data_IF_089684196623
#
_entry.id   IF_089684196623
#
_cell.length_a   1.000
_cell.length_b   1.000
_cell.length_c   1.000
_cell.angle_alpha   90.00
_cell.angle_beta   90.00
_cell.angle_gamma   90.00
#
_symmetry.space_group_name_H-M   'P 1'
#
loop_
_entity.id
_entity.type
_entity.pdbx_description
1 polymer ?
#
# COMPACT_ATOMS: atom_id res chain seq x y z
N UNK A 1 -0.33 3.43 -20.31
CA UNK A 1 0.71 4.78 -19.45
C UNK A 1 2.17 4.17 -19.26
N UNK A 2 3.06 5.16 -19.52
CA UNK A 2 4.14 4.54 -19.06
C UNK A 2 4.25 4.88 -17.70
N UNK A 3 5.43 4.59 -17.06
CA UNK A 3 5.81 4.66 -15.82
C UNK A 3 6.63 6.15 -15.20
N UNK A 4 6.60 7.24 -16.31
CA UNK A 4 7.19 8.29 -16.66
C UNK A 4 5.88 9.16 -16.36
N UNK A 5 5.06 8.98 -17.18
CA UNK A 5 3.40 9.79 -17.61
C UNK A 5 2.49 9.59 -16.11
N UNK A 6 2.48 7.79 -15.16
CA UNK A 6 2.08 8.09 -14.12
C UNK A 6 2.88 8.82 -13.36
N UNK A 7 3.62 8.94 -12.68
CA UNK A 7 4.53 9.62 -12.14
C UNK A 7 4.43 11.11 -11.94
N UNK A 8 4.42 12.01 -13.48
CA UNK A 8 3.70 13.12 -13.61
C UNK A 8 2.51 13.39 -13.60
N UNK A 9 1.77 12.69 -13.37
CA UNK A 9 -0.07 12.93 -13.18
C UNK A 9 -0.18 12.48 -11.56
N UNK A 10 0.42 11.41 -11.33
CA UNK A 10 0.29 11.40 -9.40
C UNK A 10 0.75 12.33 -8.90
N UNK A 11 2.25 13.55 -9.21
CA UNK A 11 3.03 14.40 -8.31
C UNK A 11 1.99 15.55 -8.77
N UNK A 12 1.59 15.47 -9.57
CA UNK A 12 0.37 16.79 -10.29
C UNK A 12 -0.90 16.41 -9.42
N UNK A 13 -1.42 15.55 -9.32
CA UNK A 13 -2.58 15.17 -8.66
C UNK A 13 -2.54 15.47 -7.12
N UNK A 14 -0.83 14.76 -6.83
CA UNK A 14 -0.45 15.20 -5.20
C UNK A 14 -1.12 16.37 -4.83
N UNK A 15 0.00 17.26 -5.68
CA UNK A 15 0.21 18.66 -4.90
C UNK A 15 -1.22 19.51 -5.30
N UNK A 16 -2.69 18.68 -5.69
CA UNK A 16 -3.70 19.28 -5.50
C UNK A 16 -4.47 19.13 -4.67
N UNK A 17 -4.35 17.52 -3.89
CA UNK A 17 -5.50 17.00 -2.94
C UNK A 17 -4.22 17.18 -1.81
N UNK A 18 -3.42 16.96 -1.20
CA UNK A 18 -2.97 16.84 -0.21
C UNK A 18 -3.58 18.08 1.10
N UNK A 19 -3.77 18.99 0.57
CA UNK A 19 -4.54 19.97 1.13
C UNK A 19 -5.76 19.59 2.19
N UNK A 20 -6.67 18.74 1.32
CA UNK A 20 -7.86 17.88 1.40
C UNK A 20 -7.77 16.58 1.70
N UNK A 21 -6.24 16.41 1.97
CA UNK A 21 -6.01 15.36 2.77
C UNK A 21 -5.65 14.99 4.56
N UNK A 22 -4.79 16.41 4.83
CA UNK A 22 -4.73 17.26 5.91
C UNK A 22 -5.99 17.52 6.38
N UNK A 23 -6.69 18.22 6.09
CA UNK A 23 -8.06 18.33 6.75
C UNK A 23 -9.43 17.03 7.00
N UNK A 24 -8.56 16.05 6.06
CA UNK A 24 -9.54 15.01 6.76
C UNK A 24 -9.09 14.33 7.62
N UNK A 25 -7.63 14.04 7.45
CA UNK A 25 -7.27 13.30 8.36
C UNK A 25 -7.03 14.27 10.12
N UNK A 26 -7.40 15.72 10.09
CA UNK A 26 -7.42 16.51 11.22
C UNK A 26 -8.99 15.72 11.87
N UNK A 27 -10.17 15.58 10.47
CA UNK A 27 -11.70 15.16 11.00
C UNK A 27 -11.10 13.83 11.85
N UNK A 28 -10.77 12.86 11.03
CA UNK A 28 -10.64 11.38 11.29
C UNK A 28 -10.22 11.72 13.13
N UNK A 29 -8.97 12.25 13.18
CA UNK A 29 -8.11 12.42 14.78
C UNK A 29 -9.20 12.81 15.57
N UNK A 30 -10.00 13.96 15.08
CA UNK A 30 -11.35 14.37 15.83
C UNK A 30 -12.01 13.09 16.48
N UNK A 31 -12.89 12.47 15.15
CA UNK A 31 -13.57 11.44 15.58
C UNK A 31 -12.66 10.42 16.66
N UNK A 32 -11.61 9.91 16.33
CA UNK A 32 -11.18 8.91 17.17
C UNK A 32 -11.15 9.30 18.41
N UNK A 33 -10.63 10.73 18.98
CA UNK A 33 -11.14 11.35 20.35
C UNK A 33 -12.23 11.32 20.66
N UNK A 34 -13.37 11.16 19.93
CA UNK A 34 -14.42 11.27 20.45
C UNK A 34 -14.90 10.22 20.91
N UNK A 35 -14.50 9.22 20.11
CA UNK A 35 -15.05 7.74 19.85
C UNK A 35 -14.65 7.41 21.56
N UNK A 36 -15.93 6.74 22.61
CA UNK A 36 -15.30 5.58 23.68
C UNK A 36 -14.34 4.64 23.76
N UNK A 37 -13.25 5.09 24.67
CA UNK A 37 -12.16 3.94 24.73
C UNK A 37 -12.44 2.44 24.45
N UNK A 38 -13.59 1.48 24.61
CA UNK A 38 -14.29 0.63 24.70
C UNK A 38 -14.72 -0.23 23.34
N UNK A 39 -15.20 1.14 22.72
CA UNK A 39 -15.46 0.76 21.23
C UNK A 39 -14.19 0.41 20.43
N UNK A 40 -12.91 0.83 21.00
CA UNK A 40 -11.99 0.82 19.99
C UNK A 40 -11.41 -0.98 20.10
N UNK A 41 -11.80 -1.20 20.92
CA UNK A 41 -11.10 -2.89 20.98
C UNK A 41 -11.67 -3.68 20.37
N UNK A 42 -13.33 -3.37 19.75
CA UNK A 42 -14.36 -4.28 18.72
C UNK A 42 -13.93 -3.85 17.45
N UNK A 43 -13.62 -2.71 16.90
CA UNK A 43 -13.35 -2.44 15.45
C UNK A 43 -12.26 -1.37 15.40
N UNK A 44 -11.71 -2.07 14.59
CA UNK A 44 -10.42 -1.15 13.64
C UNK A 44 -11.19 0.45 13.07
N UNK A 45 -11.14 0.82 13.99
CA UNK A 45 -11.54 2.53 13.47
C UNK A 45 -11.04 2.78 12.13
N UNK A 46 -11.69 3.25 11.35
CA UNK A 46 -11.52 3.24 9.77
C UNK A 46 -12.19 4.19 9.04
N UNK A 47 -11.76 4.71 8.17
CA UNK A 47 -12.10 5.64 7.38
C UNK A 47 -11.55 6.17 5.76
N UNK A 48 -12.41 6.21 4.77
CA UNK A 48 -12.59 6.17 3.48
C UNK A 48 -12.91 7.59 3.03
N UNK A 49 -12.44 7.93 2.40
CA UNK A 49 -12.60 9.08 1.05
C UNK A 49 -11.94 9.38 -0.15
N UNK A 50 -12.60 9.67 -1.03
CA UNK A 50 -12.79 9.71 -2.30
C UNK A 50 -12.54 11.47 -2.53
N UNK A 51 -11.38 11.83 -3.70
CA UNK A 51 -10.81 13.00 -3.86
C UNK A 51 -10.72 12.77 -4.93
N UNK A 52 -11.31 13.90 -5.86
CA UNK A 52 -11.48 13.94 -7.13
C UNK A 52 -10.49 15.44 -7.83
N UNK A 53 -9.70 15.02 -8.60
CA UNK A 53 -8.46 16.03 -8.99
C UNK A 53 -9.31 17.18 -10.05
N UNK A 54 -8.40 17.99 -10.41
CA UNK A 54 -9.40 18.90 -11.79
C UNK A 54 -9.33 18.29 -12.97
N UNK A 55 -8.47 17.39 -13.16
CA UNK A 55 -8.16 16.46 -14.12
C UNK A 55 -9.08 15.19 -14.41
N UNK A 56 -9.87 14.99 -13.20
CA UNK A 56 -10.63 14.06 -12.76
C UNK A 56 -10.09 12.46 -12.63
N UNK A 57 -8.85 12.69 -12.05
CA UNK A 57 -8.26 11.48 -11.63
C UNK A 57 -9.28 11.36 -10.02
N UNK A 58 -9.25 9.88 -9.88
CA UNK A 58 -9.88 9.94 -8.64
C UNK A 58 -9.22 8.86 -7.40
N UNK A 59 -8.89 9.89 -6.21
CA UNK A 59 -8.10 9.10 -5.59
C UNK A 59 -8.70 8.68 -4.60
N UNK A 60 -8.45 7.70 -3.74
CA UNK A 60 -9.04 7.02 -2.62
C UNK A 60 -8.00 7.38 -1.62
N UNK A 61 -7.80 8.38 -0.18
CA UNK A 61 -7.80 8.41 1.12
C UNK A 61 -8.10 7.04 2.43
N UNK A 62 -7.36 6.12 2.29
CA UNK A 62 -7.67 5.46 3.84
C UNK A 62 -7.03 5.45 4.73
N UNK A 63 -7.50 6.55 6.08
CA UNK A 63 -7.04 6.46 7.57
C UNK A 63 -7.66 5.61 8.25
N UNK A 64 -6.51 5.24 8.83
CA UNK A 64 -6.93 4.30 10.18
C UNK A 64 -5.97 4.58 11.36
N UNK A 65 -6.56 3.88 12.65
CA UNK A 65 -6.17 4.18 13.84
C UNK A 65 -5.40 3.00 13.97
N UNK A 66 -3.75 3.15 14.81
CA UNK A 66 -2.88 2.41 15.33
C UNK A 66 -3.15 2.37 16.69
N UNK A 67 -2.80 3.88 17.42
CA UNK A 67 -2.84 3.19 19.18
C UNK A 67 -2.79 4.75 19.60
N UNK A 68 -3.53 5.03 21.04
CA UNK A 68 -3.51 6.21 21.94
C UNK A 68 -1.92 6.23 22.67
N UNK A 69 -1.35 6.96 22.94
CA UNK A 69 -0.22 7.47 23.24
C UNK A 69 -0.40 7.62 24.97
N UNK A 70 0.23 7.05 26.15
CA UNK A 70 -0.33 7.22 27.22
C UNK A 70 -0.20 8.83 27.51
N UNK A 71 0.16 9.95 26.80
CA UNK A 71 -0.25 11.03 27.12
C UNK A 71 -1.43 11.56 25.97
N UNK A 72 -2.22 10.31 25.63
CA UNK A 72 -3.36 10.67 25.11
C UNK A 72 -3.27 10.98 23.64
N UNK A 73 -2.22 11.30 23.15
CA UNK A 73 -2.21 11.65 21.66
C UNK A 73 -2.83 10.46 20.84
N UNK A 74 -3.83 10.98 19.92
CA UNK A 74 -4.08 9.46 18.85
C UNK A 74 -3.03 9.59 17.96
N UNK A 75 -2.49 8.50 17.89
CA UNK A 75 -1.53 7.97 16.34
C UNK A 75 -2.98 7.16 15.25
N UNK A 76 -2.67 7.88 13.86
CA UNK A 76 -3.31 7.52 13.03
C UNK A 76 -2.36 7.37 12.18
N UNK A 77 -2.68 6.32 10.63
CA UNK A 77 -1.96 6.37 9.23
C UNK A 77 -3.10 6.23 8.39
N UNK A 78 -1.92 6.56 7.28
CA UNK A 78 -2.99 6.82 5.94
C UNK A 78 -2.38 6.38 4.44
N UNK A 79 -3.40 6.13 3.85
CA UNK A 79 -2.65 5.99 2.57
C UNK A 79 -3.87 6.70 1.43
N UNK A 80 -2.98 6.66 0.55
CA UNK A 80 -3.39 7.41 -1.11
C UNK A 80 -3.39 6.36 -1.81
N UNK A 81 -4.44 6.19 -2.74
CA UNK A 81 -4.18 5.57 -3.44
C UNK A 81 -5.17 5.60 -4.94
N UNK A 82 -5.15 5.02 -6.08
CA UNK A 82 -5.98 5.15 -7.41
C UNK A 82 -5.76 3.95 -7.75
N UNK A 83 -6.76 3.50 -8.79
CA UNK A 83 -7.13 2.30 -9.08
C UNK A 83 -6.35 2.57 -11.54
N UNK A 84 -5.66 1.57 -11.85
CA UNK A 84 -4.79 1.89 -12.38
C UNK A 84 -5.51 0.37 -13.60
N UNK A 85 -5.81 0.40 -14.75
CA UNK A 85 -5.32 -1.12 -15.99
C UNK A 85 -4.54 -1.77 -15.71
N UNK A 86 -4.61 -2.76 -15.83
CA UNK A 86 -3.54 -3.95 -15.12
C UNK A 86 -3.52 -4.76 -16.16
N UNK A 87 -2.02 -5.64 -16.93
CA UNK A 87 -2.59 -6.15 -17.51
C UNK A 87 -3.26 -7.83 -17.44
N UNK A 88 -3.62 -8.26 -16.34
CA UNK A 88 -4.70 -9.62 -15.76
C UNK A 88 -5.79 -8.75 -14.69
N UNK A 89 -5.80 -7.52 -15.08
CA UNK A 89 -7.09 -6.88 -14.17
C UNK A 89 -7.05 -5.26 -13.43
N UNK A 90 -7.40 -5.14 -12.04
CA UNK A 90 -6.78 -4.05 -11.80
C UNK A 90 -5.80 -3.68 -10.74
N UNK A 91 -4.65 -2.64 -11.30
CA UNK A 91 -3.60 -2.54 -10.77
C UNK A 91 -4.11 -1.62 -9.34
N UNK A 92 -2.85 -1.38 -8.72
CA UNK A 92 -3.15 -0.11 -7.40
C UNK A 92 -2.05 0.38 -7.31
N UNK A 93 -2.47 1.98 -7.56
CA UNK A 93 -0.89 2.29 -7.06
C UNK A 93 -1.05 3.50 -6.11
N UNK A 94 -0.42 3.43 -4.79
CA UNK A 94 0.24 4.09 -4.14
C UNK A 94 0.98 5.43 -3.77
N UNK A 95 0.51 6.43 -3.37
CA UNK A 95 1.36 7.25 -3.03
C UNK A 95 1.80 7.31 -1.58
N UNK A 96 3.25 7.12 -1.25
CA UNK A 96 4.12 6.94 -0.29
C UNK A 96 4.63 8.20 0.08
N UNK A 97 4.56 8.70 1.40
CA UNK A 97 5.13 9.61 1.90
C UNK A 97 5.12 10.84 1.32
N UNK A 98 4.44 11.76 2.02
CA UNK A 98 4.24 13.14 1.79
C UNK A 98 5.44 14.15 1.71
N UNK A 99 6.68 13.41 2.42
CA UNK A 99 8.09 14.28 2.72
C UNK A 99 9.18 14.04 1.35
N UNK A 100 9.13 12.77 0.96
CA UNK A 100 9.47 11.83 -0.33
C UNK A 100 8.68 11.51 -1.36
N UNK A 101 8.27 12.59 -2.30
CA UNK A 101 7.08 11.17 -3.38
C UNK A 101 7.92 10.41 -3.65
N UNK A 102 7.28 9.07 -3.47
CA UNK A 102 6.87 7.81 -3.98
C UNK A 102 5.94 7.15 -4.45
N UNK A 103 6.15 6.29 -5.05
CA UNK A 103 4.80 5.65 -5.89
C UNK A 103 5.25 4.22 -5.71
N UNK A 104 3.97 3.26 -5.04
CA UNK A 104 4.33 2.14 -4.95
C UNK A 104 3.05 1.63 -5.83
N UNK A 105 3.60 0.45 -6.87
CA UNK A 105 2.53 0.01 -7.94
C UNK A 105 2.15 -1.53 -7.52
N UNK A 106 1.02 -1.91 -7.02
CA UNK A 106 0.79 -3.43 -6.61
C UNK A 106 0.40 -3.84 -7.99
N UNK A 107 0.57 -4.78 -8.31
CA UNK A 107 -0.11 -5.41 -9.91
C UNK A 107 -1.22 -6.07 -9.34
N UNK A 108 -1.97 -6.27 -10.28
CA UNK A 108 -3.26 -7.21 -10.17
C UNK A 108 -2.73 -8.51 -9.88
N UNK A 109 -1.65 -9.16 -10.79
CA UNK A 109 -1.45 -10.54 -10.76
C UNK A 109 -0.78 -10.50 -8.96
N UNK A 110 0.05 -9.95 -8.71
CA UNK A 110 1.04 -10.00 -7.49
C UNK A 110 -0.10 -10.14 -5.80
N UNK A 111 -1.58 -9.04 -6.29
CA UNK A 111 -2.69 -9.09 -5.80
C UNK A 111 -3.59 -10.90 -5.21
N UNK A 112 -3.58 -11.33 -6.54
CA UNK A 112 -4.01 -12.31 -6.53
C UNK A 112 -3.16 -13.58 -5.92
N UNK A 113 -1.86 -13.81 -6.38
CA UNK A 113 -1.25 -14.55 -5.82
C UNK A 113 -1.49 -14.64 -4.19
N UNK A 114 -0.85 -13.04 -3.69
CA UNK A 114 -1.08 -12.72 -2.53
C UNK A 114 -2.21 -13.62 -1.51
N UNK A 115 -3.10 -13.05 -2.28
CA UNK A 115 -4.72 -13.66 -2.00
C UNK A 115 -4.69 -15.72 -1.56
N UNK A 116 -3.66 -15.84 -2.94
CA UNK A 116 -3.88 -17.25 -3.27
C UNK A 116 -2.99 -17.87 -1.77
N UNK A 117 -1.37 -17.60 -1.90
CA UNK A 117 -0.48 -18.04 -0.81
C UNK A 117 -0.57 -17.18 0.55
N UNK A 118 -1.32 -15.97 0.80
CA UNK A 118 -0.92 -16.10 2.03
C UNK A 118 -2.17 -15.38 2.60
N UNK A 119 -3.42 -14.44 2.48
CA UNK A 119 -4.32 -14.73 2.51
C UNK A 119 -5.23 -15.83 2.95
N UNK A 120 -5.08 -16.83 2.26
CA UNK A 120 -6.43 -18.10 1.68
C UNK A 120 -5.86 -18.93 3.44
N UNK A 121 -4.50 -19.26 3.11
CA UNK A 121 -3.69 -20.31 3.81
C UNK A 121 -3.99 -19.73 4.97
N UNK A 122 -4.11 -18.65 5.49
CA UNK A 122 -3.78 -17.55 6.55
C UNK A 122 -5.45 -17.18 7.38
N UNK A 123 -5.87 -17.88 6.81
CA UNK A 123 -7.44 -17.70 6.83
C UNK A 123 -7.70 -16.14 7.09
N UNK A 124 -6.95 -15.42 6.53
CA UNK A 124 -6.81 -13.79 7.14
C UNK A 124 -8.65 -13.17 6.87
N UNK A 125 -9.21 -12.52 7.79
CA UNK A 125 -10.41 -11.76 7.69
C UNK A 125 -9.90 -10.00 6.63
N UNK A 126 -10.78 -10.20 5.76
CA UNK A 126 -10.09 -8.89 5.09
C UNK A 126 -11.01 -7.61 5.65
N UNK A 127 -12.15 -8.01 5.91
CA UNK A 127 -13.30 -6.90 6.57
C UNK A 127 -13.41 -5.67 6.06
N UNK A 128 -13.80 -6.55 4.19
CA UNK A 128 -14.02 -5.35 2.95
C UNK A 128 -12.40 -4.73 2.70
N UNK A 129 -11.34 -4.95 2.42
CA UNK A 129 -10.08 -4.53 2.17
C UNK A 129 -10.14 -5.43 1.10
N UNK A 130 -9.56 -4.91 -0.29
CA UNK A 130 -8.88 -5.18 -1.00
C UNK A 130 -7.32 -6.05 -0.48
N UNK A 131 -7.29 -7.10 -1.37
CA UNK A 131 -5.78 -7.61 -0.94
C UNK A 131 -4.53 -6.87 -1.31
N UNK A 132 -4.52 -5.96 -2.13
CA UNK A 132 -3.32 -4.60 -2.58
C UNK A 132 -3.42 -3.83 -1.03
N UNK A 133 -4.56 -3.32 -0.82
CA UNK A 133 -4.93 -2.44 0.68
C UNK A 133 -4.34 -3.01 1.49
N UNK A 134 -4.48 -4.27 2.04
CA UNK A 134 -4.35 -4.88 3.21
C UNK A 134 -2.98 -5.45 3.09
N UNK A 135 -2.18 -5.74 2.32
CA UNK A 135 -0.83 -5.76 2.12
C UNK A 135 -0.34 -4.60 2.12
N UNK A 136 -0.15 -3.20 1.97
CA UNK A 136 0.31 -2.24 1.96
C UNK A 136 -0.15 -1.65 3.53
N UNK A 137 -1.14 -2.44 4.55
CA UNK A 137 -1.28 -2.08 5.42
C UNK A 137 -0.14 -2.84 6.54
N UNK A 138 -0.41 -3.81 6.12
CA UNK A 138 -0.37 -4.57 7.30
C UNK A 138 1.54 -5.40 6.97
N UNK A 139 1.93 -5.27 5.58
CA UNK A 139 3.19 -5.82 5.06
C UNK A 139 4.49 -5.20 5.96
N UNK A 140 4.46 -4.16 6.92
CA UNK A 140 5.29 -3.42 7.53
C UNK A 140 6.74 -3.24 7.13
N UNK A 141 7.98 -3.47 7.45
CA UNK A 141 9.28 -3.14 7.55
C UNK A 141 9.47 -3.98 6.19
N UNK A 142 9.95 -3.79 4.60
CA UNK A 142 10.45 -4.58 3.82
C UNK A 142 11.92 -4.27 3.26
N UNK A 143 12.88 -4.89 3.61
CA UNK A 143 13.64 -5.47 3.47
C UNK A 143 14.26 -5.89 2.10
N UNK A 144 15.07 -5.15 1.28
CA UNK A 144 15.94 -5.94 0.07
C UNK A 144 16.87 -6.87 0.53
N UNK A 145 17.02 -7.98 -0.09
CA UNK A 145 17.23 -8.94 -0.31
C UNK A 145 18.75 -8.79 -0.96
N UNK A 146 19.77 -9.03 -0.34
CA UNK A 146 20.98 -9.18 -1.52
C UNK A 146 21.33 -9.94 -2.72
N UNK A 147 20.08 -11.54 -2.59
CA UNK A 147 20.48 -12.41 -3.26
C UNK A 147 19.27 -11.88 -4.68
N UNK A 148 19.71 -12.26 -5.63
CA UNK A 148 19.13 -12.39 -6.97
C UNK A 148 19.27 -13.86 -7.62
N UNK A 149 17.82 -14.30 -7.65
CA UNK A 149 17.44 -15.78 -8.19
C UNK A 149 17.66 -15.93 -9.19
N UNK A 150 18.66 -17.23 -10.00
CA UNK A 150 19.54 -17.72 -10.81
C UNK A 150 18.74 -17.19 -12.05
N UNK A 151 17.42 -18.11 -11.71
CA UNK A 151 16.40 -17.83 -12.80
C UNK A 151 16.16 -16.57 -13.73
N UNK A 152 16.68 -15.21 -13.17
CA UNK A 152 16.50 -14.25 -13.82
C UNK A 152 17.55 -14.09 -15.17
N UNK A 153 17.27 -12.83 -16.23
CA UNK A 153 18.09 -12.70 -16.89
C UNK A 153 19.10 -11.76 -16.38
N UNK A 154 19.97 -11.46 -17.10
CA UNK A 154 20.70 -10.55 -16.86
C UNK A 154 20.45 -8.59 -16.89
N UNK A 155 19.36 -8.70 -17.70
CA UNK A 155 18.60 -7.87 -18.06
C UNK A 155 17.45 -7.44 -16.94
N UNK A 156 16.95 -8.55 -16.44
CA UNK A 156 15.78 -8.42 -15.55
C UNK A 156 16.68 -8.20 -13.71
N UNK A 157 17.72 -8.60 -13.94
CA UNK A 157 18.59 -8.56 -12.16
C UNK A 157 19.11 -6.94 -12.83
N UNK A 158 18.99 -6.05 -13.12
CA UNK A 158 19.00 -4.16 -13.34
C UNK A 158 18.13 -3.91 -12.50
N UNK A 159 16.97 -4.12 -12.88
CA UNK A 159 15.44 -3.15 -12.65
C UNK A 159 14.88 -4.46 -11.26
N UNK A 160 15.38 -5.36 -11.65
CA UNK A 160 14.39 -6.22 -10.40
C UNK A 160 14.89 -6.30 -8.88
N UNK A 161 14.33 -6.51 -8.08
CA UNK A 161 14.95 -6.91 -6.51
C UNK A 161 14.01 -7.42 -5.80
N UNK A 162 14.01 -8.55 -4.92
CA UNK A 162 13.46 -9.18 -3.99
C UNK A 162 13.21 -8.21 -2.55
N UNK A 163 11.92 -8.30 -1.91
CA UNK A 163 11.90 -7.84 -0.83
C UNK A 163 11.38 -9.11 -0.08
N UNK A 164 11.96 -9.06 1.42
CA UNK A 164 11.22 -9.46 2.41
C UNK A 164 10.63 -8.88 3.14
N UNK A 165 9.40 -9.24 4.03
CA UNK A 165 9.06 -8.84 5.14
C UNK A 165 8.02 -10.51 5.99
N UNK A 166 7.91 -10.49 7.10
CA UNK A 166 7.10 -10.95 8.25
C UNK A 166 6.04 -11.96 7.32
N UNK A 167 5.55 -11.21 6.01
CA UNK A 167 4.36 -12.05 5.08
C UNK A 167 5.06 -13.05 4.66
N UNK A 168 6.34 -13.16 3.87
CA UNK A 168 6.77 -13.64 2.76
C UNK A 168 8.00 -12.60 1.89
N UNK A 169 8.17 -13.29 0.83
CA UNK A 169 9.24 -12.89 -0.17
C UNK A 169 8.15 -12.48 -1.18
N UNK A 170 9.00 -11.14 -1.88
CA UNK A 170 7.92 -10.46 -2.80
C UNK A 170 8.97 -9.80 -3.77
N UNK A 171 8.55 -10.34 -5.10
CA UNK A 171 9.38 -9.76 -6.58
C UNK A 171 9.25 -8.39 -6.86
N UNK A 172 10.08 -7.52 -7.27
CA UNK A 172 9.80 -6.39 -7.77
C UNK A 172 10.13 -5.07 -8.37
N UNK A 173 10.22 -4.87 -9.10
CA UNK A 173 10.98 -3.65 -10.00
C UNK A 173 10.62 -2.05 -9.98
N UNK A 174 11.97 -1.58 -9.81
CA UNK A 174 12.29 0.18 -9.73
C UNK A 174 12.32 0.49 -11.44
N UNK A 175 11.37 1.56 -11.76
CA UNK A 175 11.36 2.39 -12.85
C UNK A 175 11.02 3.66 -12.48
N UNK A 176 12.12 4.76 -12.63
CA UNK A 176 12.25 5.82 -12.02
C UNK A 176 11.53 5.97 -10.64
N UNK A 177 10.68 6.75 -10.29
CA UNK A 177 10.21 6.60 -8.64
C UNK A 177 9.23 5.54 -8.58
N UNK A 178 8.65 4.59 -9.58
CA UNK A 178 7.32 3.84 -9.29
C UNK A 178 8.00 2.59 -9.08
N UNK A 179 7.88 2.27 -8.06
CA UNK A 179 8.47 0.60 -7.25
C UNK A 179 6.91 -0.23 -7.81
N UNK A 180 7.24 -1.40 -8.49
CA UNK A 180 6.26 -1.90 -9.06
C UNK A 180 6.18 -2.76 -7.99
N UNK A 181 5.38 -4.22 -7.60
CA UNK A 181 5.44 -5.64 -6.75
C UNK A 181 4.61 -6.07 -7.84
N UNK A 182 5.28 -6.82 -8.56
CA UNK A 182 5.33 -8.21 -10.03
C UNK A 182 4.52 -9.38 -9.11
N UNK A 183 5.13 -10.10 -8.30
CA UNK A 183 5.22 -11.28 -8.12
C UNK A 183 5.25 -11.34 -6.38
N UNK A 184 4.13 -11.70 -5.65
CA UNK A 184 4.45 -12.73 -4.43
C UNK A 184 4.60 -14.07 -4.31
N UNK A 185 5.74 -14.01 -3.67
CA UNK A 185 6.57 -15.78 -3.83
C UNK A 185 6.37 -16.29 -2.45
N UNK A 186 6.40 -17.53 -2.50
CA UNK A 186 5.79 -18.18 -1.11
C UNK A 186 6.79 -17.94 0.05
N UNK A 187 6.27 -18.14 1.32
CA UNK A 187 7.11 -17.67 2.33
C UNK A 187 7.84 -18.83 2.26
N UNK A 188 9.60 -19.07 2.23
CA UNK A 188 10.64 -20.15 2.36
C UNK A 188 9.91 -20.70 3.81
N UNK A 189 9.68 -21.94 3.44
CA UNK A 189 9.56 -22.48 4.92
C UNK A 189 10.54 -22.97 5.23
N UNK A 190 10.85 -22.58 6.45
CA UNK A 190 12.28 -23.29 7.66
C UNK A 190 12.16 -24.56 7.25
N UNK A 191 13.47 -24.72 6.31
CA UNK A 191 14.23 -25.79 6.31
C UNK A 191 13.62 -26.92 7.31
N UNK A 192 12.94 -28.15 7.60
CA UNK A 192 13.66 -29.28 8.39
C UNK A 192 15.24 -29.79 8.84
#
# INVERSE_FOLDING_TARGET
>A
MTNEEIEAVAYKDFLEIRGRVEIAKDKFVQRVRCTPPGFWALHSLQETHTLQTRSKNTWTVYFYYLYTTPAGAVKVSSMIYTSLPGDEGTDYLFMNNLDRFRLERVSSHFSRQYEERYIGPNQIQLNGLLPAIYFMRTAGDRKIVPYTPDTWTEEEKKDKYLFVSEQGTMEAKLEGHVETYLTFLEPEQPGD
#
